data_IF_109505650613
#
_entry.id   IF_109505650613
#
_cell.length_a   1.000
_cell.length_b   1.000
_cell.length_c   1.000
_cell.angle_alpha   90.00
_cell.angle_beta   90.00
_cell.angle_gamma   90.00
#
_symmetry.space_group_name_H-M   'P 1'
#
loop_
_entity.id
_entity.type
_entity.pdbx_description
1 polymer ?
#
# COMPACT_ATOMS: atom_id res chain seq x y z
N UNK A 1 16.25 -89.77 27.55
CA UNK A 1 16.12 -90.09 28.99
C UNK A 1 15.75 -88.27 29.31
N UNK A 2 15.08 -88.14 29.99
CA UNK A 2 14.71 -86.89 31.06
C UNK A 2 14.73 -85.35 30.50
N UNK A 3 13.78 -85.05 31.06
CA UNK A 3 13.30 -83.10 30.93
C UNK A 3 13.73 -82.90 32.54
N UNK A 4 13.43 -81.78 32.37
CA UNK A 4 11.89 -80.96 32.55
C UNK A 4 12.34 -79.20 32.42
N UNK A 5 10.95 -78.84 31.98
CA UNK A 5 11.36 -77.07 31.67
C UNK A 5 10.94 -76.90 33.28
N UNK A 6 11.00 -75.43 33.70
CA UNK A 6 10.17 -74.80 34.20
C UNK A 6 9.89 -73.78 33.96
N UNK A 7 9.22 -73.01 34.21
CA UNK A 7 8.72 -71.24 34.22
C UNK A 7 9.54 -69.98 34.50
N UNK A 8 9.93 -69.49 34.39
CA UNK A 8 9.40 -67.82 34.89
C UNK A 8 10.22 -66.94 35.84
N UNK A 9 10.97 -66.39 35.88
CA UNK A 9 10.98 -64.59 36.88
C UNK A 9 11.00 -63.27 36.39
N UNK A 10 10.20 -62.24 36.50
CA UNK A 10 10.51 -61.19 36.25
C UNK A 10 11.21 -60.17 36.94
N UNK A 11 11.66 -59.44 36.48
CA UNK A 11 12.91 -58.53 37.48
C UNK A 11 13.43 -57.19 36.45
N UNK A 12 12.69 -55.96 36.97
CA UNK A 12 12.67 -55.31 36.64
C UNK A 12 13.54 -54.53 37.33
N UNK A 13 14.84 -53.57 36.66
CA UNK A 13 15.13 -52.21 36.84
C UNK A 13 15.36 -51.80 35.70
N UNK A 14 15.21 -50.41 35.32
CA UNK A 14 15.05 -49.18 36.52
C UNK A 14 16.94 -48.77 36.43
N UNK A 15 17.36 -48.32 35.64
CA UNK A 15 18.06 -47.11 36.33
C UNK A 15 18.40 -46.07 34.58
N UNK A 16 17.97 -45.38 34.22
CA UNK A 16 18.74 -43.79 33.62
C UNK A 16 19.76 -43.52 33.14
N UNK A 17 19.17 -43.53 32.06
CA UNK A 17 20.01 -41.69 31.54
C UNK A 17 19.03 -41.34 30.32
N UNK A 18 17.93 -40.87 31.12
CA UNK A 18 17.17 -39.75 30.04
C UNK A 18 17.93 -38.55 29.99
N UNK A 19 18.57 -37.54 29.06
CA UNK A 19 19.39 -36.55 29.26
C UNK A 19 18.09 -35.94 29.57
N UNK A 20 17.59 -35.34 30.70
CA UNK A 20 16.96 -34.29 31.65
C UNK A 20 17.14 -33.33 31.00
N UNK A 21 17.36 -32.44 29.78
CA UNK A 21 17.86 -30.99 29.56
C UNK A 21 17.04 -30.44 28.28
N UNK A 22 16.35 -30.34 28.59
CA UNK A 22 14.80 -29.44 27.66
C UNK A 22 15.48 -28.53 27.47
N UNK A 23 16.21 -28.64 26.18
CA UNK A 23 16.05 -27.45 24.85
C UNK A 23 14.94 -26.28 25.01
N UNK A 24 15.03 -26.19 26.00
CA UNK A 24 13.79 -25.13 25.92
C UNK A 24 13.68 -24.16 24.69
N UNK A 25 12.53 -24.84 24.21
CA UNK A 25 12.25 -24.22 22.97
C UNK A 25 11.58 -22.80 22.84
N UNK A 26 12.90 -22.08 22.59
CA UNK A 26 12.54 -20.35 22.25
C UNK A 26 12.44 -20.13 20.96
N UNK A 27 12.40 -21.52 20.35
CA UNK A 27 12.35 -21.27 18.50
C UNK A 27 11.04 -21.66 17.64
N UNK A 28 10.08 -21.85 18.71
CA UNK A 28 8.79 -22.59 18.09
C UNK A 28 8.01 -21.30 17.57
N UNK A 29 7.62 -20.34 18.75
CA UNK A 29 7.53 -18.73 18.11
C UNK A 29 7.90 -18.07 16.96
N UNK A 30 9.22 -18.11 16.60
CA UNK A 30 10.08 -16.84 15.63
C UNK A 30 9.72 -18.34 14.54
N UNK A 31 9.47 -19.52 14.50
CA UNK A 31 9.22 -20.52 13.49
C UNK A 31 8.14 -20.45 12.73
N UNK A 32 7.30 -20.11 13.39
CA UNK A 32 5.55 -19.85 13.46
C UNK A 32 5.50 -18.57 12.85
N UNK A 33 5.94 -17.47 13.52
CA UNK A 33 5.76 -16.26 12.65
C UNK A 33 6.68 -16.21 11.51
N UNK A 34 8.12 -16.60 11.19
CA UNK A 34 8.53 -16.44 10.12
C UNK A 34 8.06 -16.93 9.14
N UNK A 35 6.83 -18.23 9.13
CA UNK A 35 6.07 -18.98 8.20
C UNK A 35 5.54 -17.94 7.93
N UNK A 36 4.53 -17.57 8.41
CA UNK A 36 3.53 -16.43 8.38
C UNK A 36 4.00 -15.75 7.55
N UNK A 37 4.98 -14.32 7.95
CA UNK A 37 5.45 -13.40 6.96
C UNK A 37 5.62 -13.53 5.59
N UNK A 38 6.67 -14.94 5.47
CA UNK A 38 6.49 -15.70 4.61
C UNK A 38 5.82 -16.55 3.25
N UNK A 39 4.38 -16.50 4.29
CA UNK A 39 3.33 -16.93 3.38
C UNK A 39 2.69 -16.23 2.09
N UNK A 40 2.48 -16.49 1.03
CA UNK A 40 1.71 -15.95 0.40
C UNK A 40 0.11 -15.60 0.73
N UNK A 41 -0.06 -14.24 0.10
CA UNK A 41 -1.11 -13.81 1.01
C UNK A 41 -2.45 -14.09 0.08
N UNK A 42 -3.38 -14.27 0.41
CA UNK A 42 -4.63 -14.59 0.36
C UNK A 42 -5.70 -13.80 -0.95
N UNK A 43 -5.90 -13.52 -1.97
CA UNK A 43 -6.33 -12.41 -3.35
C UNK A 43 -7.69 -12.35 -2.95
N UNK A 44 -8.66 -13.20 -2.27
CA UNK A 44 -9.91 -13.26 -1.55
C UNK A 44 -9.95 -11.63 -0.52
N UNK A 45 -11.12 -10.76 -0.91
CA UNK A 45 -10.91 -9.38 -0.48
C UNK A 45 -10.06 -8.45 -0.67
N UNK A 46 -8.69 -8.96 -1.40
CA UNK A 46 -7.63 -8.09 -1.49
C UNK A 46 -8.06 -6.84 -2.35
N UNK A 47 -9.20 -6.52 -2.97
CA UNK A 47 -10.04 -5.54 -3.62
C UNK A 47 -10.12 -4.12 -2.83
N UNK A 48 -10.43 -4.91 -1.91
CA UNK A 48 -11.01 -4.01 -0.66
C UNK A 48 -10.03 -3.47 -0.16
N UNK A 49 -9.18 -3.53 -0.19
CA UNK A 49 -7.65 -3.19 0.60
C UNK A 49 -7.19 -2.24 -0.69
N UNK A 50 -7.47 -2.54 -1.73
CA UNK A 50 -6.87 -1.53 -3.00
C UNK A 50 -8.65 -0.23 -3.40
N UNK A 51 -9.54 -1.04 -3.08
CA UNK A 51 -10.33 0.09 -2.87
C UNK A 51 -10.41 1.24 -1.92
N UNK A 52 -9.86 0.86 -0.80
CA UNK A 52 -9.85 1.89 0.10
C UNK A 52 -8.69 2.34 0.01
N UNK A 53 -7.38 2.07 -0.51
CA UNK A 53 -6.27 2.85 -1.21
C UNK A 53 -6.99 4.18 -1.95
N UNK A 54 -8.16 4.08 -2.46
CA UNK A 54 -8.61 5.26 -3.30
C UNK A 54 -9.10 6.58 -2.28
N UNK A 55 -9.34 5.96 -1.25
CA UNK A 55 -10.01 7.44 -0.32
C UNK A 55 -8.75 8.02 0.04
N UNK A 56 -7.46 7.38 0.30
CA UNK A 56 -6.25 8.31 0.60
C UNK A 56 -5.12 8.61 -0.73
N UNK A 57 -5.58 8.54 -2.04
CA UNK A 57 -4.95 8.82 -3.30
C UNK A 57 -6.13 10.24 -2.97
N UNK A 58 -7.51 9.97 -3.40
CA UNK A 58 -8.51 11.35 -3.30
C UNK A 58 -8.05 12.44 -2.28
N UNK A 59 -8.17 12.01 -1.23
CA UNK A 59 -7.59 12.39 -0.05
C UNK A 59 -6.21 13.69 -0.13
N UNK A 60 -5.13 12.85 -0.79
CA UNK A 60 -3.84 13.38 -0.84
C UNK A 60 -3.75 14.45 -1.85
N UNK A 61 -4.25 13.72 -2.97
CA UNK A 61 -4.41 14.43 -4.53
C UNK A 61 -5.12 15.79 -4.67
N UNK A 62 -6.35 16.10 -4.11
CA UNK A 62 -7.33 16.95 -3.48
C UNK A 62 -6.69 18.05 -2.65
N UNK A 63 -5.82 17.51 -1.58
CA UNK A 63 -5.47 18.89 -1.10
C UNK A 63 -3.57 19.36 -1.19
N UNK A 64 -3.77 18.47 -2.36
CA UNK A 64 -2.00 18.33 -2.70
C UNK A 64 -2.13 19.67 -3.96
N UNK A 65 -3.39 19.54 -4.76
CA UNK A 65 -3.62 19.82 -5.93
C UNK A 65 -4.12 22.12 -5.48
N UNK A 66 -5.10 21.34 -4.45
CA UNK A 66 -5.41 23.16 -3.52
C UNK A 66 -4.13 23.73 -3.22
N UNK A 67 -3.46 23.14 -2.43
CA UNK A 67 -1.78 23.65 -2.00
C UNK A 67 -0.61 24.37 -2.44
N UNK A 68 -0.29 23.00 -3.15
CA UNK A 68 1.06 23.16 -4.30
C UNK A 68 0.61 23.25 -5.44
N UNK A 69 -0.87 23.41 -6.07
CA UNK A 69 -1.09 23.53 -7.38
C UNK A 69 -0.75 21.98 -8.05
N UNK A 70 -0.25 20.97 -7.89
CA UNK A 70 -0.13 19.87 -8.51
C UNK A 70 -0.58 18.63 -7.85
N UNK A 71 -0.74 17.15 -8.49
CA UNK A 71 -1.56 16.27 -8.10
C UNK A 71 0.08 15.40 -7.88
N UNK A 72 0.08 14.14 -6.66
CA UNK A 72 0.92 13.61 -6.28
C UNK A 72 0.75 12.54 -6.77
N UNK A 73 -0.31 12.05 -7.49
CA UNK A 73 -1.12 10.61 -7.91
C UNK A 73 -1.56 10.74 -9.24
N UNK A 74 -2.02 11.52 -9.83
CA UNK A 74 -2.60 11.80 -11.37
C UNK A 74 -1.93 12.65 -12.02
N UNK A 75 -0.33 11.66 -12.63
CA UNK A 75 0.25 12.23 -13.78
C UNK A 75 -0.64 12.60 -15.23
N UNK A 76 -1.89 12.27 -15.58
CA UNK A 76 -2.39 12.83 -16.65
C UNK A 76 -2.40 14.38 -16.31
N UNK A 77 -2.98 14.75 -15.03
CA UNK A 77 -3.27 16.38 -15.26
C UNK A 77 -1.68 17.16 -15.11
N UNK A 78 -0.42 16.28 -14.34
CA UNK A 78 0.33 16.93 -14.19
C UNK A 78 1.55 17.23 -15.29
N UNK A 79 1.04 16.05 -16.69
CA UNK A 79 1.41 16.33 -18.46
C UNK A 79 0.95 17.21 -18.92
N UNK A 80 -0.43 17.95 -18.46
CA UNK A 80 -0.71 19.06 -18.98
C UNK A 80 -0.31 20.36 -18.57
N UNK A 81 -0.20 20.15 -16.74
CA UNK A 81 0.19 21.23 -16.47
C UNK A 81 1.75 21.71 -16.99
N UNK A 82 2.56 20.92 -16.86
CA UNK A 82 4.14 20.70 -17.24
C UNK A 82 4.02 21.29 -19.13
N UNK A 83 3.45 20.69 -20.05
CA UNK A 83 3.30 21.30 -21.10
C UNK A 83 3.10 22.57 -21.49
N UNK A 84 1.76 23.15 -20.27
CA UNK A 84 1.68 24.56 -20.25
C UNK A 84 2.67 25.41 -20.12
N UNK A 85 3.12 24.96 -18.68
CA UNK A 85 4.09 25.74 -18.29
C UNK A 85 5.50 26.20 -19.00
N UNK A 86 5.85 24.87 -19.48
CA UNK A 86 7.16 24.69 -20.67
C UNK A 86 7.18 26.05 -22.13
N UNK A 87 5.82 26.37 -22.32
CA UNK A 87 5.17 26.92 -23.50
C UNK A 87 5.39 28.49 -22.94
N UNK A 88 4.70 28.50 -21.39
CA UNK A 88 4.73 30.16 -20.88
C UNK A 88 5.18 30.45 -19.37
N UNK A 89 6.56 29.97 -19.18
CA UNK A 89 7.30 29.68 -17.83
C UNK A 89 7.61 30.37 -17.43
N UNK A 90 6.82 32.09 -17.40
CA UNK A 90 7.04 33.32 -16.59
C UNK A 90 5.40 33.34 -15.98
N UNK A 91 4.74 32.64 -16.41
CA UNK A 91 2.96 32.28 -15.99
C UNK A 91 2.95 31.33 -14.25
N UNK A 92 3.55 30.57 -14.33
CA UNK A 92 4.16 30.52 -12.66
C UNK A 92 4.77 29.14 -12.59
N UNK A 93 5.00 28.77 -11.24
CA UNK A 93 6.21 27.70 -10.69
C UNK A 93 5.44 26.21 -10.75
N UNK A 94 4.13 26.41 -11.17
CA UNK A 94 3.14 24.92 -11.41
C UNK A 94 3.91 23.47 -12.14
N UNK A 95 4.27 23.86 -13.36
CA UNK A 95 5.10 23.38 -14.02
C UNK A 95 6.45 22.46 -13.58
N UNK A 96 7.19 23.41 -13.00
CA UNK A 96 8.25 22.95 -12.19
C UNK A 96 7.58 21.71 -10.91
N UNK A 97 6.19 22.32 -10.05
CA UNK A 97 5.69 20.79 -9.83
C UNK A 97 5.26 19.70 -9.70
N UNK A 98 4.54 19.78 -11.27
CA UNK A 98 4.23 18.89 -11.78
C UNK A 98 5.27 18.40 -12.58
N UNK A 99 6.72 18.49 -12.84
CA UNK A 99 7.55 18.06 -13.47
C UNK A 99 8.19 17.18 -12.30
N UNK A 100 8.26 17.71 -11.31
CA UNK A 100 8.85 17.05 -9.90
C UNK A 100 8.06 15.74 -9.53
N UNK A 101 6.68 15.97 -9.33
CA UNK A 101 5.55 14.90 -9.23
C UNK A 101 5.37 13.54 -10.32
N UNK A 102 5.67 14.05 -11.84
CA UNK A 102 6.04 12.48 -12.78
C UNK A 102 7.13 12.65 -12.78
N UNK A 103 8.52 12.77 -12.25
CA UNK A 103 9.84 11.91 -12.74
C UNK A 103 9.86 11.06 -11.09
N UNK A 104 9.56 11.79 -9.77
CA UNK A 104 9.56 11.22 -8.95
C UNK A 104 8.19 9.72 -8.86
N UNK A 105 7.46 9.89 -9.76
CA UNK A 105 6.56 8.87 -9.69
C UNK A 105 7.18 7.95 -10.47
N UNK A 106 7.98 8.18 -11.19
CA UNK A 106 8.40 7.55 -12.31
C UNK A 106 9.61 6.65 -11.88
N UNK A 107 10.48 7.13 -11.11
CA UNK A 107 11.70 6.48 -10.78
C UNK A 107 10.79 5.66 -9.28
N UNK A 108 9.54 6.02 -8.46
CA UNK A 108 9.34 5.04 -7.50
C UNK A 108 8.19 3.82 -8.42
N UNK A 109 7.61 4.23 -9.54
CA UNK A 109 7.29 3.20 -10.36
C UNK A 109 8.23 2.01 -10.57
N UNK A 110 9.42 2.28 -11.03
CA UNK A 110 10.19 1.63 -11.06
C UNK A 110 10.94 1.02 -10.28
N UNK A 111 11.18 1.62 -8.88
CA UNK A 111 11.98 0.95 -7.67
C UNK A 111 10.51 -0.17 -7.41
N UNK A 112 9.49 0.14 -6.97
CA UNK A 112 8.47 -0.54 -6.62
C UNK A 112 8.21 -2.14 -7.30
N UNK A 113 8.61 -1.47 -8.51
CA UNK A 113 8.08 -3.06 -10.06
C UNK A 113 9.20 -3.61 -9.70
N UNK A 114 10.44 -3.31 -9.61
CA UNK A 114 11.51 -4.26 -9.23
C UNK A 114 11.44 -4.77 -7.82
N UNK A 115 11.40 -3.95 -6.67
CA UNK A 115 11.05 -4.27 -5.77
C UNK A 115 10.01 -5.59 -5.57
N UNK A 116 9.11 -5.91 -6.13
CA UNK A 116 8.22 -6.78 -6.34
C UNK A 116 8.42 -7.89 -6.93
N UNK A 117 9.06 -7.72 -8.02
CA UNK A 117 9.66 -8.49 -9.17
C UNK A 117 10.59 -9.57 -8.63
N UNK A 118 11.62 -8.61 -7.47
CA UNK A 118 12.67 -9.20 -7.27
C UNK A 118 11.76 -10.49 -5.51
N UNK A 119 11.61 -9.90 -5.13
CA UNK A 119 10.96 -10.60 -4.22
C UNK A 119 9.35 -11.68 -4.17
N UNK A 120 8.83 -11.72 -4.83
CA UNK A 120 7.18 -11.79 -5.72
C UNK A 120 6.57 -11.07 -4.70
N UNK A 121 5.44 -10.73 -5.47
CA UNK A 121 4.56 -10.04 -4.96
C UNK A 121 3.09 -10.61 -4.27
N UNK A 122 3.14 -11.27 -3.76
CA UNK A 122 2.27 -12.37 -3.27
C UNK A 122 2.68 -12.48 -1.71
N UNK A 123 4.02 -12.70 -1.71
CA UNK A 123 4.42 -12.59 0.26
C UNK A 123 4.04 -11.45 0.59
N UNK A 124 3.55 -11.96 2.31
CA UNK A 124 2.92 -10.73 2.93
C UNK A 124 4.02 -10.23 3.58
N UNK A 125 5.13 -10.60 3.65
CA UNK A 125 6.06 -9.23 4.45
C UNK A 125 6.91 -8.57 3.41
N UNK A 126 6.22 -8.92 1.66
CA UNK A 126 6.59 -7.73 0.73
C UNK A 126 5.51 -6.92 0.73
N UNK A 127 4.46 -7.22 0.81
CA UNK A 127 3.26 -6.16 1.01
C UNK A 127 3.67 -5.31 2.13
N UNK A 128 3.47 -5.72 3.13
CA UNK A 128 3.93 -5.03 4.40
C UNK A 128 5.11 -4.38 4.05
N UNK A 129 6.14 -4.72 4.16
CA UNK A 129 7.52 -4.20 3.25
C UNK A 129 7.02 -2.73 2.34
N UNK A 130 6.29 -2.89 1.57
CA UNK A 130 6.38 -2.16 0.54
C UNK A 130 5.32 -0.95 1.31
N UNK A 131 4.29 -1.19 1.41
CA UNK A 131 3.26 -0.10 2.32
C UNK A 131 3.76 0.21 3.22
N UNK A 132 4.88 0.06 4.24
CA UNK A 132 5.61 0.32 5.05
C UNK A 132 6.31 1.79 4.53
N UNK A 133 7.12 1.18 3.25
CA UNK A 133 8.20 2.09 2.57
C UNK A 133 7.68 3.41 2.10
N UNK A 134 6.01 3.40 1.51
CA UNK A 134 4.81 4.19 0.88
C UNK A 134 4.55 4.86 2.17
N UNK A 135 4.17 4.13 3.58
CA UNK A 135 3.80 5.28 5.03
C UNK A 135 5.23 5.77 5.07
N UNK A 136 6.41 5.66 4.98
CA UNK A 136 7.06 6.37 6.05
C UNK A 136 7.64 7.72 5.14
N UNK A 137 7.34 7.19 4.01
CA UNK A 137 7.54 8.60 2.66
C UNK A 137 6.14 9.45 3.23
N UNK A 138 4.93 9.22 3.13
CA UNK A 138 3.74 9.96 3.80
C UNK A 138 4.41 10.70 4.99
N UNK A 139 4.63 9.96 6.21
CA UNK A 139 5.23 10.74 7.23
C UNK A 139 6.32 11.50 7.45
N UNK A 140 7.64 11.84 6.54
CA UNK A 140 8.70 12.28 5.95
C UNK A 140 7.88 13.52 5.74
N UNK A 141 6.81 13.48 4.75
CA UNK A 141 5.94 15.05 3.92
C UNK A 141 5.67 15.11 4.87
N UNK A 142 4.50 14.52 6.26
CA UNK A 142 4.01 15.50 7.21
C UNK A 142 4.24 15.99 7.34
N UNK A 143 5.90 15.67 8.38
CA UNK A 143 7.09 16.56 9.22
C UNK A 143 7.79 17.25 9.02
N UNK A 144 7.94 17.12 7.37
CA UNK A 144 8.39 18.52 6.79
C UNK A 144 7.19 19.87 6.70
N UNK A 145 6.18 19.37 6.15
CA UNK A 145 5.10 20.60 6.39
C UNK A 145 4.45 20.54 7.49
N UNK A 146 4.83 20.05 8.48
CA UNK A 146 4.21 20.35 10.06
C UNK A 146 5.39 21.10 10.78
N UNK A 147 6.96 20.91 10.32
CA UNK A 147 7.47 22.15 10.88
C UNK A 147 7.89 23.30 9.80
N UNK A 148 7.20 23.07 8.73
CA UNK A 148 8.00 24.18 8.17
C UNK A 148 7.38 25.48 7.76
N UNK A 149 7.94 26.54 7.37
CA UNK A 149 7.25 27.89 7.49
C UNK A 149 6.12 27.36 6.26
N UNK A 150 4.89 28.52 6.07
CA UNK A 150 3.97 28.66 5.20
C UNK A 150 4.77 28.87 3.94
N UNK A 151 5.30 28.57 3.11
CA UNK A 151 5.71 28.98 2.22
C UNK A 151 5.14 28.37 0.61
N UNK A 152 3.44 28.73 0.75
CA UNK A 152 3.45 27.93 -0.53
C UNK A 152 2.94 28.50 -2.03
N UNK A 153 3.60 29.71 -1.97
CA UNK A 153 3.85 30.53 -2.97
C UNK A 153 5.28 30.32 -3.85
N UNK A 154 6.26 29.91 -3.35
CA UNK A 154 7.90 30.14 -4.14
C UNK A 154 8.18 28.64 -4.13
N UNK A 155 9.21 28.14 -5.05
CA UNK A 155 10.01 27.01 -4.87
C UNK A 155 10.84 26.63 -3.60
N UNK A 156 10.46 25.78 -2.72
CA UNK A 156 11.09 25.65 -1.48
C UNK A 156 11.21 24.08 -1.80
N UNK A 157 11.79 23.74 -1.24
CA UNK A 157 12.30 22.23 -0.94
C UNK A 157 11.15 21.87 0.60
N UNK A 158 10.59 22.47 1.04
CA UNK A 158 9.44 21.93 1.97
C UNK A 158 8.57 21.83 1.26
N UNK A 159 8.12 22.30 0.34
CA UNK A 159 7.12 22.30 -0.77
C UNK A 159 7.29 20.57 -2.12
N UNK A 160 8.46 20.81 -2.35
CA UNK A 160 9.04 19.61 -3.21
C UNK A 160 9.51 18.82 -2.63
N UNK A 161 9.93 18.41 -1.48
CA UNK A 161 10.63 17.03 -0.92
C UNK A 161 9.26 16.44 -0.71
N UNK A 162 8.39 17.00 -0.09
CA UNK A 162 6.79 16.46 0.18
C UNK A 162 6.33 16.02 -0.75
N UNK A 163 6.11 16.92 -2.01
CA UNK A 163 5.34 16.82 -3.21
C UNK A 163 6.08 15.38 -3.78
N UNK A 164 7.68 15.42 -3.83
CA UNK A 164 7.94 14.07 -4.23
C UNK A 164 7.93 12.66 -3.79
N UNK A 165 7.93 12.98 -2.49
CA UNK A 165 7.87 12.04 -1.45
C UNK A 165 6.52 11.61 -1.78
N UNK A 166 5.49 12.16 -1.79
CA UNK A 166 3.94 11.52 -1.62
C UNK A 166 3.57 10.79 -2.91
N UNK A 167 4.09 11.26 -4.20
CA UNK A 167 4.35 11.09 -5.52
C UNK A 167 4.97 9.66 -5.68
N UNK A 168 6.28 9.63 -5.19
CA UNK A 168 6.90 8.50 -5.33
C UNK A 168 5.92 7.34 -4.51
N UNK A 169 5.43 7.23 -3.62
CA UNK A 169 5.12 6.63 -2.68
C UNK A 169 3.51 6.01 -3.27
N UNK A 170 2.80 7.78 -3.80
CA UNK A 170 1.72 7.02 -4.68
C UNK A 170 1.84 5.83 -6.18
N UNK A 171 2.65 5.85 -6.59
CA UNK A 171 3.76 5.18 -8.18
C UNK A 171 3.24 3.20 -7.07
N UNK A 172 3.67 3.29 -5.77
CA UNK A 172 3.82 1.67 -5.09
C UNK A 172 2.57 1.43 -5.02
N UNK A 173 1.73 1.83 -4.76
CA UNK A 173 0.02 1.39 -4.90
C UNK A 173 0.00 1.11 -6.08
N UNK A 174 0.03 1.91 -6.84
CA UNK A 174 -0.55 1.27 -8.56
C UNK A 174 0.24 0.17 -9.12
N UNK A 175 1.65 -0.05 -8.60
CA UNK A 175 2.36 -0.91 -9.27
C UNK A 175 1.93 -2.43 -8.17
N UNK A 176 1.34 -1.72 -6.90
CA UNK A 176 0.67 -3.38 -6.36
C UNK A 176 -0.56 -4.06 -6.40
N UNK A 177 -1.03 -3.22 -7.23
CA UNK A 177 -2.52 -3.37 -7.46
C UNK A 177 -2.27 -4.52 -8.96
N UNK A 178 -1.38 -3.74 -9.94
CA UNK A 178 -0.95 -4.96 -10.92
C UNK A 178 -0.14 -6.30 -10.21
N UNK A 179 0.54 -5.58 -9.67
CA UNK A 179 1.48 -6.96 -8.67
C UNK A 179 0.64 -7.64 -8.41
N UNK A 180 -0.39 -7.71 -7.85
CA UNK A 180 -1.68 -8.52 -7.20
C UNK A 180 -2.74 -9.02 -8.36
N UNK A 181 -2.57 -8.36 -9.60
CA UNK A 181 -3.21 -8.63 -10.65
C UNK A 181 -4.63 -8.27 -11.07
N UNK A 182 -4.77 -7.16 -10.42
CA UNK A 182 -6.07 -6.51 -10.05
C UNK A 182 -5.96 -5.01 -10.83
N UNK A 183 -5.69 -5.51 -12.17
CA UNK A 183 -5.31 -4.55 -13.29
C UNK A 183 -6.05 -3.13 -13.69
N UNK A 184 -7.21 -2.87 -13.08
CA UNK A 184 -8.10 -1.74 -12.96
C UNK A 184 -8.27 -1.11 -12.02
N UNK A 185 -8.07 -1.52 -10.86
CA UNK A 185 -7.82 -0.56 -9.55
C UNK A 185 -6.52 -0.49 -9.04
N UNK A 186 -6.27 0.64 -9.79
CA UNK A 186 -4.47 1.02 -10.23
C UNK A 186 -4.85 2.34 -8.64
N UNK A 187 -5.89 2.77 -8.08
CA UNK A 187 -5.66 3.35 -7.10
C UNK A 187 -5.85 4.79 -7.71
N UNK A 188 -5.10 5.26 -8.84
CA UNK A 188 -4.22 6.88 -9.64
C UNK A 188 -5.02 7.06 -10.32
N UNK A 189 -4.92 6.18 -11.53
CA UNK A 189 -6.24 6.15 -12.84
C UNK A 189 -7.88 6.03 -12.62
N UNK A 190 -8.84 6.65 -12.99
CA UNK A 190 -10.09 6.72 -13.25
C UNK A 190 -10.46 6.81 -14.58
N UNK A 191 -9.59 7.07 -15.49
CA UNK A 191 -10.01 7.22 -16.95
C UNK A 191 -10.51 5.57 -17.52
N UNK A 192 -10.23 5.23 -17.59
CA UNK A 192 -9.85 3.68 -18.17
C UNK A 192 -11.24 3.32 -17.10
N UNK A 193 -11.66 2.97 -15.66
CA UNK A 193 -12.29 2.33 -15.24
C UNK A 193 -13.90 2.93 -15.12
N UNK A 194 -13.61 4.71 -15.88
CA UNK A 194 -14.88 5.04 -16.11
C UNK A 194 -15.16 4.01 -17.93
N UNK A 195 -14.40 4.43 -18.77
CA UNK A 195 -14.84 3.64 -19.74
C UNK A 195 -15.30 2.32 -19.89
N UNK A 196 -14.08 1.31 -18.88
CA UNK A 196 -14.57 0.21 -18.06
C UNK A 196 -16.06 -0.22 -17.76
N UNK A 197 -16.37 0.61 -17.24
CA UNK A 197 -18.04 0.69 -16.34
C UNK A 197 -18.88 0.85 -17.39
N UNK A 198 -18.62 1.97 -17.89
CA UNK A 198 -19.90 2.42 -18.68
C UNK A 198 -19.90 1.64 -20.49
N UNK A 199 -19.03 0.65 -20.62
CA UNK A 199 -19.21 -0.25 -21.84
C UNK A 199 -19.44 -1.49 -21.26
N UNK A 200 -19.46 -1.97 -19.80
CA UNK A 200 -19.90 -2.78 -19.86
C UNK A 200 -21.02 -3.71 -19.67
N UNK A 201 -21.28 -4.84 -20.90
CA UNK A 201 -22.61 -4.89 -21.57
C UNK A 201 -23.25 -5.67 -19.89
N UNK A 202 -23.09 -5.80 -18.88
CA UNK A 202 -23.61 -6.37 -17.77
C UNK A 202 -23.85 -5.59 -16.88
N UNK A 203 -23.47 -4.07 -17.13
CA UNK A 203 -23.81 -2.86 -15.84
C UNK A 203 -24.64 -2.68 -14.94
N UNK A 204 -25.87 -3.63 -15.50
CA UNK A 204 -27.13 -3.44 -14.50
C UNK A 204 -27.37 -4.86 -14.56
N UNK A 205 -26.89 -5.95 -14.70
CA UNK A 205 -26.85 -7.03 -13.89
C UNK A 205 -26.39 -7.01 -12.38
N UNK A 206 -27.36 -7.75 -11.61
CA UNK A 206 -27.45 -7.77 -10.29
C UNK A 206 -26.09 -8.40 -9.54
N UNK A 207 -25.45 -9.47 -10.45
CA UNK A 207 -24.18 -9.80 -9.86
C UNK A 207 -23.25 -9.84 -10.92
N UNK A 208 -22.13 -8.90 -10.59
CA UNK A 208 -21.06 -8.57 -11.07
C UNK A 208 -19.80 -7.67 -10.31
N UNK A 209 -18.77 -8.80 -9.47
CA UNK A 209 -18.37 -7.91 -8.63
C UNK A 209 -16.80 -6.85 -9.06
N UNK A 210 -17.19 -7.05 -10.70
CA UNK A 210 -15.97 -6.45 -11.78
C UNK A 210 -16.35 -4.92 -11.78
N UNK A 211 -17.73 -5.00 -12.02
CA UNK A 211 -18.53 -4.03 -12.13
C UNK A 211 -19.13 -3.28 -10.39
N UNK A 212 -18.61 -3.76 -9.50
CA UNK A 212 -19.04 -3.18 -8.32
C UNK A 212 -18.15 -2.16 -7.96
N UNK A 213 -17.09 -2.92 -8.01
CA UNK A 213 -15.52 -2.24 -8.04
C UNK A 213 -15.22 -0.88 -8.68
N UNK A 214 -15.59 -1.23 -10.06
CA UNK A 214 -15.21 -0.05 -10.67
C UNK A 214 -16.56 1.30 -10.42
N UNK A 215 -17.82 0.80 -9.99
CA UNK A 215 -18.21 1.88 -9.41
C UNK A 215 -17.79 2.47 -7.86
N UNK A 216 -17.14 1.25 -6.89
CA UNK A 216 -16.51 2.00 -5.72
C UNK A 216 -15.28 2.44 -6.04
N UNK A 217 -14.39 2.40 -6.50
CA UNK A 217 -13.04 3.05 -7.28
C UNK A 217 -13.49 4.61 -7.15
N UNK A 218 -14.26 5.75 -7.95
CA UNK A 218 -14.31 6.79 -8.13
C UNK A 218 -15.14 6.98 -6.74
N UNK A 219 -16.06 6.40 -6.47
CA UNK A 219 -16.99 6.82 -5.25
C UNK A 219 -16.01 7.03 -4.00
N UNK A 220 -15.14 6.22 -3.93
CA UNK A 220 -14.00 6.08 -2.57
C UNK A 220 -13.05 7.35 -3.26
N UNK A 221 -12.78 7.34 -4.36
CA UNK A 221 -12.06 8.64 -4.44
C UNK A 221 -12.21 9.84 -4.12
N UNK A 222 -13.71 10.09 -4.94
CA UNK A 222 -14.48 11.43 -4.56
C UNK A 222 -14.53 11.30 -3.06
N UNK A 223 -15.14 10.52 -2.11
CA UNK A 223 -15.09 10.17 -0.88
C UNK A 223 -13.60 11.32 -0.30
N UNK A 224 -12.66 10.17 -0.57
CA UNK A 224 -11.36 11.30 -0.07
C UNK A 224 -11.14 12.49 -0.37
N UNK A 225 -11.44 12.55 -1.79
CA UNK A 225 -11.38 14.28 -1.94
C UNK A 225 -11.70 15.04 -1.44
N UNK A 226 -13.18 14.98 -0.80
CA UNK A 226 -14.39 15.27 0.21
C UNK A 226 -13.65 16.04 1.11
N UNK A 227 -12.75 14.64 2.16
CA UNK A 227 -12.12 14.79 3.12
C UNK A 227 -10.62 15.79 3.07
N UNK A 228 -10.16 15.58 1.82
CA UNK A 228 -9.16 16.77 1.35
C UNK A 228 -9.32 17.83 1.23
N UNK A 229 -10.32 18.28 0.78
CA UNK A 229 -11.41 19.68 0.48
C UNK A 229 -11.54 20.12 1.86
N UNK A 230 -12.27 19.52 2.93
CA UNK A 230 -12.13 19.84 4.11
C UNK A 230 -11.15 20.40 4.78
N UNK A 231 -9.98 19.34 4.82
CA UNK A 231 -8.48 19.93 5.51
C UNK A 231 -8.05 20.86 4.81
N UNK A 232 -8.17 21.08 3.07
CA UNK A 232 -7.51 22.35 2.82
C UNK A 232 -8.46 23.49 3.16
N UNK A 233 -10.05 23.46 3.74
CA UNK A 233 -10.73 24.82 4.39
C UNK A 233 -10.59 24.91 5.77
N UNK A 234 -9.55 24.28 6.15
CA UNK A 234 -9.65 24.31 7.63
C UNK A 234 -8.42 24.74 7.80
N UNK A 235 -7.91 25.62 9.14
CA UNK A 235 -7.09 25.81 9.50
C UNK A 235 -5.84 24.73 9.81
N UNK A 236 -6.11 23.60 9.77
CA UNK A 236 -5.11 22.42 9.91
C UNK A 236 -4.16 22.22 8.48
N UNK A 237 -5.23 22.65 7.12
CA UNK A 237 -4.43 22.27 5.82
C UNK A 237 -4.09 21.27 5.41
N UNK A 238 -2.64 21.32 4.58
CA UNK A 238 -2.26 20.25 4.47
C UNK A 238 -1.62 18.89 5.70
N UNK A 239 -1.01 19.36 6.44
CA UNK A 239 -0.32 18.94 7.62
C UNK A 239 -2.25 17.92 8.06
N UNK A 240 -3.13 18.11 8.33
CA UNK A 240 -4.34 17.15 8.30
C UNK A 240 -4.68 16.48 7.94
N UNK A 241 -4.08 16.64 6.06
CA UNK A 241 -4.74 15.46 4.85
C UNK A 241 -3.42 14.71 4.71
N UNK A 242 -2.35 15.15 5.60
CA UNK A 242 -0.96 13.94 5.45
C UNK A 242 -1.03 13.27 6.70
N UNK A 243 -1.36 13.86 7.90
CA UNK A 243 -1.63 12.74 9.05
C UNK A 243 -2.54 11.76 8.87
N UNK A 244 -3.74 12.63 8.39
CA UNK A 244 -4.89 11.49 8.07
C UNK A 244 -4.81 10.31 7.38
N UNK A 245 -3.97 10.81 6.32
CA UNK A 245 -3.31 9.49 5.21
C UNK A 245 -2.26 8.86 5.70
N UNK A 246 -1.57 8.86 6.74
CA UNK A 246 -0.51 8.40 7.94
C UNK A 246 -1.25 7.43 8.53
N UNK A 247 -2.51 8.05 8.87
CA UNK A 247 -3.42 6.99 9.70
C UNK A 247 -4.19 5.82 8.55
N UNK A 248 -4.67 6.19 7.99
CA UNK A 248 -5.10 6.00 6.74
C UNK A 248 -4.43 4.30 6.14
N UNK A 249 -3.33 4.87 5.95
CA UNK A 249 -2.02 4.24 5.30
C UNK A 249 -1.50 3.01 6.67
N UNK A 250 -1.28 3.52 8.16
CA UNK A 250 -0.95 2.04 8.97
C UNK A 250 -1.91 1.45 8.82
N UNK A 251 -3.95 1.81 8.94
CA UNK A 251 -4.08 0.43 8.76
C UNK A 251 -4.54 -0.57 7.18
N UNK A 252 -3.94 -0.06 6.65
CA UNK A 252 -3.74 -1.25 5.57
C UNK A 252 -2.46 -1.82 5.94
N UNK A 253 -1.49 -1.40 6.41
CA UNK A 253 -0.28 -2.27 6.97
C UNK A 253 -0.80 -2.96 7.97
N UNK A 254 -1.35 -2.52 8.69
CA UNK A 254 -1.96 -3.65 9.99
C UNK A 254 -2.99 -4.47 8.95
N UNK A 255 -3.64 -4.18 8.45
CA UNK A 255 -4.69 -4.98 7.46
C UNK A 255 -3.45 -6.24 6.94
N UNK A 256 -2.56 -6.34 5.92
CA UNK A 256 -1.68 -7.07 5.29
C UNK A 256 -1.00 -7.87 6.95
N UNK A 257 -0.73 -7.71 7.79
CA UNK A 257 -0.28 -7.93 8.58
C UNK A 257 -1.21 -9.43 9.36
N UNK A 258 -2.37 -8.71 9.17
CA UNK A 258 -3.58 -9.71 10.32
C UNK A 258 -3.98 -10.59 9.16
N UNK A 259 -3.85 -10.06 7.39
CA UNK A 259 -4.49 -11.29 6.05
C UNK A 259 -4.51 -12.71 6.56
N UNK A 260 -5.37 -12.77 5.53
CA UNK A 260 -5.32 -14.39 5.48
C UNK A 260 -4.57 -15.04 4.97
N UNK A 261 -3.78 -16.32 4.50
CA UNK A 261 -2.42 -16.89 3.80
C UNK A 261 -3.23 -17.79 2.88
N UNK A 262 -3.04 -17.48 1.64
CA UNK A 262 -3.40 -18.42 0.75
C UNK A 262 -3.83 -20.18 1.70
N UNK A 263 -4.47 -20.88 1.70
CA UNK A 263 -4.77 -21.76 1.94
C UNK A 263 -4.13 -22.98 0.96
N UNK A 264 -2.72 -23.59 1.01
CA UNK A 264 -2.35 -25.03 0.01
C UNK A 264 -3.68 -25.79 -0.14
N UNK A 265 -4.31 -25.62 -1.02
CA UNK A 265 -5.09 -26.71 -1.68
C UNK A 265 -4.64 -27.86 -1.60
N UNK A 266 -5.27 -28.97 -0.58
CA UNK A 266 -4.78 -30.34 -0.51
C UNK A 266 -5.62 -31.12 -1.64
#
# INVERSE_FOLDING_TARGET
MAGPSPRGASARGVDEETPLLGRIAKNSDSSHLSRHFKQDVSRNWADAVLLFGYIITGLLDSSAVFIWGSFVSMQTGNTVYLGLGIIAPSEGIRWVKALTSIVSFCIGSFFFARFHRHFSPKKRWVLIASYSAQLLLIVVAAVIVTVGDDVKNQLHWQVLVPLASVAFQSSGQAVTSRALQFNGLTSVVLTSNYCDLFSDPKLFAWDNVERNRRIGAPLLLLFGACMGGLWAHSSVGLAGALWTAVGLKTLIVIAWMFWTGEKDEE
#
